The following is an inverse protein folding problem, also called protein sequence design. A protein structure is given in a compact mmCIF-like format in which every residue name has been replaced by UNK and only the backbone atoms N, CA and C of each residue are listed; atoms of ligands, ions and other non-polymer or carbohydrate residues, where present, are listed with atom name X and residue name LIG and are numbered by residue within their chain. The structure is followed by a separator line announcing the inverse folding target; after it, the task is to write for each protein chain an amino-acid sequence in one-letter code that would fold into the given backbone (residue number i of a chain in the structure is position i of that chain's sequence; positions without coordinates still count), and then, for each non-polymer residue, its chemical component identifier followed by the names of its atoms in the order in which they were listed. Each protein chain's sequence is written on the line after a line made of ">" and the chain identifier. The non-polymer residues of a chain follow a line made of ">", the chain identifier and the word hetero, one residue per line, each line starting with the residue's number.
data_IF_354069800762
#
_entry.id   IF_354069800762
#
_cell.length_a   1.000
_cell.length_b   1.000
_cell.length_c   1.000
_cell.angle_alpha   90.00
_cell.angle_beta   90.00
_cell.angle_gamma   90.00
#
_symmetry.space_group_name_H-M   'P 1'
#
loop_
_entity.id
_entity.type
_entity.pdbx_description
1 polymer ?
#
# COMPACT_ATOMS: atom_id res chain seq x y z
N UNK A 1 -3.21 0.23 -18.30
CA UNK A 1 -3.49 0.10 -16.86
C UNK A 1 -4.35 0.66 -16.57
N UNK A 2 -5.53 0.17 -15.67
CA UNK A 2 -6.69 0.34 -14.50
C UNK A 2 -6.52 1.27 -13.31
N UNK A 3 -6.84 2.33 -12.98
CA UNK A 3 -6.67 3.03 -11.84
C UNK A 3 -6.75 2.06 -10.75
N UNK A 4 -7.16 1.21 -10.19
CA UNK A 4 -7.31 0.36 -9.50
C UNK A 4 -5.90 -0.48 -9.65
N UNK A 5 -5.29 -0.62 -10.76
CA UNK A 5 -4.12 -1.09 -10.63
C UNK A 5 -2.76 -0.36 -10.31
N UNK A 6 -3.00 0.49 -10.87
CA UNK A 6 -1.47 1.60 -10.05
C UNK A 6 -1.89 2.09 -8.82
N UNK A 7 -3.03 2.00 -8.59
CA UNK A 7 -3.09 2.43 -6.91
C UNK A 7 -3.06 1.38 -5.89
N UNK A 8 -3.20 -0.09 -6.31
CA UNK A 8 -2.80 -1.27 -5.85
C UNK A 8 -0.87 -1.20 -5.61
N UNK A 9 -0.32 -0.89 -6.56
CA UNK A 9 1.01 -0.80 -7.12
C UNK A 9 1.99 -0.10 -5.96
N UNK A 10 1.32 1.18 -5.83
CA UNK A 10 1.75 2.89 -5.49
C UNK A 10 1.81 2.14 -4.02
N UNK A 11 0.86 1.94 -3.45
CA UNK A 11 0.21 1.77 -2.08
C UNK A 11 1.15 0.55 -1.36
N UNK A 12 1.45 -0.93 -2.66
CA UNK A 12 2.50 -1.61 -2.12
C UNK A 12 4.16 -1.19 -1.92
N UNK A 13 4.31 -0.35 -2.95
CA UNK A 13 5.53 0.59 -2.55
C UNK A 13 5.61 1.02 -1.28
N UNK A 14 4.62 1.85 -1.54
CA UNK A 14 4.61 3.03 0.06
C UNK A 14 4.86 2.16 1.21
N UNK A 15 4.24 1.33 1.49
CA UNK A 15 4.02 0.32 2.47
C UNK A 15 5.27 -0.47 2.59
N UNK A 16 6.16 -1.09 1.36
CA UNK A 16 7.21 -1.88 1.50
C UNK A 16 8.50 -0.80 1.75
N UNK A 17 8.38 0.73 1.34
CA UNK A 17 9.40 1.28 1.77
C UNK A 17 9.72 1.54 2.97
N UNK A 18 8.19 1.76 4.05
CA UNK A 18 8.27 2.57 5.35
C UNK A 18 8.29 0.69 6.34
N UNK A 19 8.75 0.08 5.63
CA UNK A 19 9.07 -1.37 6.30
C UNK A 19 7.79 -1.94 7.26
N UNK A 20 6.63 -1.66 6.71
CA UNK A 20 5.19 -1.75 7.63
C UNK A 20 4.44 -2.92 7.12
N UNK A 21 4.20 -3.72 7.54
CA UNK A 21 2.66 -5.22 7.76
C UNK A 21 1.66 -4.12 7.28
N UNK A 22 0.76 -4.86 6.41
CA UNK A 22 -0.44 -4.30 6.19
C UNK A 22 -1.32 -3.78 7.37
N UNK A 23 -1.47 -4.48 8.60
CA UNK A 23 -2.22 -3.66 9.54
C UNK A 23 -1.82 -2.73 9.82
N UNK A 24 -0.09 -2.30 10.32
CA UNK A 24 0.36 -1.24 10.40
C UNK A 24 0.27 -0.21 9.35
N UNK A 25 0.23 -0.62 7.92
CA UNK A 25 0.07 0.49 7.12
C UNK A 25 -1.72 0.92 6.75
N UNK A 26 -2.56 0.19 7.05
CA UNK A 26 -4.28 0.09 7.32
C UNK A 26 -4.37 1.39 8.36
N UNK A 27 -3.60 0.95 9.27
CA UNK A 27 -3.90 1.78 10.86
C UNK A 27 -3.45 3.41 10.14
N UNK A 28 -2.62 3.55 9.25
CA UNK A 28 -1.74 5.24 8.93
C UNK A 28 -2.56 5.27 7.79
N UNK A 29 -3.01 4.53 6.57
CA UNK A 29 -4.28 5.16 6.22
C UNK A 29 -5.49 5.29 6.68
N UNK A 30 -5.73 5.24 7.68
CA UNK A 30 -7.19 4.97 8.19
C UNK A 30 -8.27 4.50 7.67
N UNK A 31 -7.95 3.31 7.59
CA UNK A 31 -8.56 2.40 6.85
C UNK A 31 -8.21 0.89 8.08
N UNK A 32 -8.94 0.00 7.11
CA UNK A 32 -9.17 -1.36 7.82
C UNK A 32 -8.01 -2.38 7.04
N UNK A 33 -7.75 -3.51 7.36
CA UNK A 33 -6.83 -4.43 7.17
C UNK A 33 -7.09 -5.09 6.14
N UNK A 34 -8.81 -5.41 6.16
CA UNK A 34 -9.66 -6.21 5.31
C UNK A 34 -9.79 -5.02 3.67
N UNK A 35 -9.71 -4.16 4.05
CA UNK A 35 -10.09 -3.04 2.73
C UNK A 35 -8.51 -2.72 2.21
N UNK A 36 -7.51 -2.64 2.68
CA UNK A 36 -6.46 -2.12 2.34
C UNK A 36 -6.21 -3.93 1.46
N UNK A 37 -6.14 -5.05 2.08
CA UNK A 37 -5.75 -6.27 1.18
C UNK A 37 -6.52 -6.14 -0.32
N UNK A 38 -7.98 -6.03 0.11
CA UNK A 38 -8.47 -5.84 -1.21
C UNK A 38 -7.81 -4.82 -2.26
N UNK A 39 -7.53 -3.76 -1.70
CA UNK A 39 -7.25 -2.89 -2.69
C UNK A 39 -5.89 -3.26 -3.11
N UNK A 40 -5.01 -3.59 -2.62
CA UNK A 40 -3.67 -4.26 -2.70
C UNK A 40 -3.68 -5.40 -4.01
N UNK A 41 -4.60 -6.37 -4.24
CA UNK A 41 -5.09 -7.01 -5.05
C UNK A 41 -6.00 -6.42 -6.39
N UNK A 42 -6.22 -5.67 -6.14
CA UNK A 42 -7.13 -4.73 -7.18
C UNK A 42 -9.04 -5.46 -7.33
N UNK A 43 -9.08 -5.80 -6.25
CA UNK A 43 -10.24 -6.34 -6.21
C UNK A 43 -11.53 -5.43 -5.45
N UNK A 44 -11.15 -3.97 -5.66
CA UNK A 44 -12.14 -3.07 -5.43
C UNK A 44 -11.92 -1.51 -5.53
N UNK A 45 -12.71 -1.09 -6.39
CA UNK A 45 -12.40 -0.03 -6.84
C UNK A 45 -12.51 1.67 -5.95
N UNK A 46 -11.42 1.98 -5.34
CA UNK A 46 -11.52 3.09 -4.59
C UNK A 46 -11.80 4.52 -5.00
N UNK A 47 -12.84 5.19 -3.90
CA UNK A 47 -13.38 6.57 -4.48
C UNK A 47 -12.74 7.74 -4.37
N UNK A 48 -12.48 8.73 -5.55
CA UNK A 48 -11.63 9.65 -5.13
C UNK A 48 -11.40 10.14 -3.60
N UNK A 49 -12.36 10.54 -3.13
CA UNK A 49 -12.21 10.67 -1.74
C UNK A 49 -11.23 9.89 -0.51
N UNK A 50 -11.51 8.81 -0.73
CA UNK A 50 -10.28 7.94 0.44
C UNK A 50 -9.14 7.73 -0.72
N UNK A 51 -8.66 8.01 -1.77
CA UNK A 51 -7.34 8.42 -2.17
C UNK A 51 -6.86 9.36 -1.66
N UNK A 52 -8.04 10.92 -1.47
CA UNK A 52 -7.29 12.22 -0.92
C UNK A 52 -6.76 11.70 0.27
N UNK A 53 -7.39 11.27 1.26
CA UNK A 53 -7.63 10.51 2.26
C UNK A 53 -5.96 9.72 2.63
N UNK A 54 -5.97 8.98 1.68
CA UNK A 54 -4.72 8.06 1.96
C UNK A 54 -3.32 9.04 1.32
N UNK A 55 -3.69 9.88 0.41
CA UNK A 55 -2.16 10.50 0.65
C UNK A 55 -2.25 11.52 1.77
N UNK A 56 -2.96 12.27 2.27
CA UNK A 56 -2.92 13.07 3.14
C UNK A 56 -2.48 12.50 4.59
N UNK A 57 -2.97 11.38 4.66
CA UNK A 57 -2.50 10.21 5.61
C UNK A 57 -0.77 10.11 5.79
N UNK A 58 -0.36 9.50 4.65
CA UNK A 58 0.77 9.20 4.37
C UNK A 58 1.66 10.43 4.95
N UNK A 59 1.30 11.66 4.13
CA UNK A 59 2.21 12.84 4.62
C UNK A 59 2.19 13.29 5.91
N UNK A 60 1.08 12.75 6.81
CA UNK A 60 0.76 13.51 8.04
C UNK A 60 1.84 12.46 8.66
N UNK A 61 2.08 10.82 8.40
CA UNK A 61 3.25 10.36 8.69
C UNK A 61 4.49 10.19 8.66
N UNK A 62 4.97 10.67 7.27
CA UNK A 62 5.74 10.93 6.35
C UNK A 62 6.05 12.30 5.61
N UNK A 63 5.88 13.20 6.60
CA UNK A 63 6.30 14.72 6.07
C UNK A 63 7.15 14.97 4.93
N UNK A 64 8.17 14.07 4.38
CA UNK A 64 9.13 14.43 3.34
C UNK A 64 8.62 13.80 1.95
N UNK A 65 7.16 12.85 2.07
CA UNK A 65 6.58 12.17 0.76
C UNK A 65 5.99 13.17 0.37
N UNK A 66 5.30 14.12 0.57
CA UNK A 66 4.70 15.01 0.07
C UNK A 66 3.56 15.15 -0.74
N UNK A 67 2.68 13.85 -0.70
CA UNK A 67 2.21 12.99 -2.07
C UNK A 67 1.23 14.16 -1.94
N UNK A 68 0.67 14.08 -3.64
CA UNK A 68 -0.35 13.74 -3.65
C UNK A 68 -1.28 12.68 -4.47
N UNK A 69 -2.51 12.86 -4.20
CA UNK A 69 -3.81 11.86 -4.41
C UNK A 69 -3.57 11.33 -6.27
N UNK A 70 -2.85 12.39 -7.15
CA UNK A 70 -2.32 12.00 -8.34
C UNK A 70 -1.17 11.06 -8.34
N UNK A 71 -0.24 11.13 -7.37
CA UNK A 71 0.68 10.09 -7.34
C UNK A 71 0.24 8.77 -6.74
N UNK A 72 -0.50 8.46 -5.96
CA UNK A 72 -1.42 7.27 -5.74
C UNK A 72 -1.46 6.50 -6.78
N UNK A 73 -2.01 7.02 -8.21
CA UNK A 73 -3.21 6.82 -9.03
C UNK A 73 -1.99 6.59 -10.33
N UNK A 74 -1.38 7.29 -10.44
CA UNK A 74 -0.48 7.63 -11.63
C UNK A 74 0.53 6.48 -11.60
N UNK A 75 0.43 5.44 -12.72
CA UNK A 75 1.61 4.59 -13.00
C UNK A 75 3.18 4.74 -13.35
N UNK A 76 3.60 3.82 -12.04
CA UNK A 76 5.61 4.17 -11.93
C UNK A 76 5.83 2.71 -11.99
N UNK A 77 6.78 2.38 -13.17
CA UNK A 77 7.44 1.25 -13.07
C UNK A 77 8.17 0.75 -11.75
N UNK A 78 8.95 2.11 -11.70
CA UNK A 78 9.86 1.67 -10.41
C UNK A 78 9.28 0.86 -8.80
N UNK A 79 7.98 1.64 -9.28
CA UNK A 79 7.01 0.89 -7.85
C UNK A 79 6.56 -0.86 -8.05
N UNK A 80 6.80 -0.87 -8.86
CA UNK A 80 7.13 -2.73 -9.34
C UNK A 80 7.41 -3.57 -8.24
N UNK A 81 6.69 -4.29 -7.32
CA UNK A 81 7.20 -5.01 -6.17
C UNK A 81 6.62 -6.30 -6.20
N UNK A 82 7.59 -7.14 -6.08
CA UNK A 82 7.40 -8.64 -5.85
C UNK A 82 7.34 -9.12 -4.32
N UNK A 83 6.70 -8.00 -3.24
CA UNK A 83 6.93 -8.23 -2.30
C UNK A 83 4.94 -8.73 -1.80
N UNK A 84 5.63 -9.74 -0.98
CA UNK A 84 4.30 -10.50 -0.44
C UNK A 84 3.84 -10.06 1.05
N UNK A 85 4.52 -10.44 2.15
CA UNK A 85 4.70 -9.92 3.64
C UNK A 85 5.93 -9.92 4.10
N UNK A 86 5.86 -8.97 4.84
CA UNK A 86 7.11 -8.41 5.83
C UNK A 86 7.14 -9.54 6.91
N UNK A 87 5.99 -10.07 7.68
CA UNK A 87 5.82 -10.86 8.76
C UNK A 87 5.55 -12.16 8.54
N UNK A 88 6.45 -12.48 7.66
CA UNK A 88 6.25 -14.02 7.26
C UNK A 88 7.22 -14.14 7.92
N UNK A 89 7.15 -15.43 9.34
CA UNK A 89 7.59 -15.83 10.19
C UNK A 89 8.92 -16.71 9.58
N UNK A 90 9.93 -16.57 9.02
CA UNK A 90 10.55 -18.10 8.40
C UNK A 90 10.20 -19.18 9.01
N UNK A 91 9.55 -20.22 8.12
CA UNK A 91 8.71 -21.47 8.58
C UNK A 91 10.03 -21.72 8.89
N UNK A 92 10.50 -22.37 10.54
CA UNK A 92 11.73 -23.59 10.65
C UNK A 92 12.19 -24.34 9.57
N UNK A 93 13.06 -24.38 8.87
CA UNK A 93 13.30 -25.44 8.07
C UNK A 93 13.61 -26.29 9.04
N UNK A 94 12.34 -27.16 9.02
CA UNK A 94 12.42 -28.59 9.35
C UNK A 94 13.33 -29.24 8.08
N UNK A 95 14.60 -29.87 9.02
CA UNK A 95 15.42 -30.58 8.78
C UNK A 95 14.82 -32.36 9.13
N UNK A 96 14.30 -32.79 7.70
CA UNK A 96 14.17 -33.80 7.94
C UNK A 96 15.25 -34.90 7.26
#
# INVERSE_FOLDING_TARGET
>A
MKLCESLAINLKYYRKIYHLSQEKFAEILGTTLSYLNQIENGKVDVKASTIDKFANNINKYDRKAKLKPEDLVTYDKSHITHFSRIDEKKRPVSNK
#
